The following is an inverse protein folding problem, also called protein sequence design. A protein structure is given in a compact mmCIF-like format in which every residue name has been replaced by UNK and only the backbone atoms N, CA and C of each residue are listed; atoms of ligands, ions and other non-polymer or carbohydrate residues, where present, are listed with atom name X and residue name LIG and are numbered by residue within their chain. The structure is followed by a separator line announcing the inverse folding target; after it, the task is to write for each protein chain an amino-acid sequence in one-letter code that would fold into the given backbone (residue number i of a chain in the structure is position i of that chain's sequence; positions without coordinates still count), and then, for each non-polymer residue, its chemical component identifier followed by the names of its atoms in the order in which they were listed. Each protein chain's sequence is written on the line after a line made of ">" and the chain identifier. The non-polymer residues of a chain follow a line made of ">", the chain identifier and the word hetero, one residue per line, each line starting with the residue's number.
data_IF_718460546162
#
_entry.id   IF_718460546162
#
_cell.length_a   1.000
_cell.length_b   1.000
_cell.length_c   1.000
_cell.angle_alpha   90.00
_cell.angle_beta   90.00
_cell.angle_gamma   90.00
#
_symmetry.space_group_name_H-M   'P 1'
#
loop_
_entity.id
_entity.type
_entity.pdbx_description
1 polymer ?
#
# COMPACT_ATOMS: atom_id res chain seq x y z
N UNK A 1 -26.41 -14.80 0.93
CA UNK A 1 -25.42 -14.08 1.78
C UNK A 1 -23.79 -14.57 1.65
N UNK A 2 -23.43 -14.73 -0.52
CA UNK A 2 -22.06 -15.46 -0.16
C UNK A 2 -21.37 -15.36 -1.13
N UNK A 3 -21.57 -14.26 -2.38
CA UNK A 3 -20.48 -14.14 -3.87
C UNK A 3 -19.84 -13.04 -3.27
N UNK A 4 -20.39 -11.77 -3.19
CA UNK A 4 -19.85 -10.84 -2.41
C UNK A 4 -18.45 -10.36 -2.11
N UNK A 5 -18.93 -11.28 -0.46
CA UNK A 5 -18.05 -11.42 0.25
C UNK A 5 -17.10 -12.14 0.15
N UNK A 6 -17.16 -13.14 -0.41
CA UNK A 6 -16.22 -13.91 -1.01
C UNK A 6 -14.91 -13.09 -2.25
N UNK A 7 -15.49 -12.46 -2.47
CA UNK A 7 -14.68 -12.02 -3.80
C UNK A 7 -14.02 -10.68 -3.23
N UNK A 8 -14.21 -10.15 -1.97
CA UNK A 8 -13.56 -9.01 -0.93
C UNK A 8 -12.30 -9.86 -0.48
N UNK A 9 -12.87 -10.81 0.23
CA UNK A 9 -12.20 -11.65 0.97
C UNK A 9 -10.70 -11.97 0.52
N UNK A 10 -10.63 -12.81 -0.93
CA UNK A 10 -10.32 -13.21 -1.67
C UNK A 10 -9.26 -12.09 -1.87
N UNK A 11 -9.72 -10.76 -2.40
CA UNK A 11 -8.72 -9.81 -3.16
C UNK A 11 -7.51 -9.52 -1.50
N UNK A 12 -8.50 -9.38 -0.33
CA UNK A 12 -7.69 -8.61 1.25
C UNK A 12 -6.96 -10.08 1.33
N UNK A 13 -7.18 -11.60 1.26
CA UNK A 13 -5.89 -12.40 1.09
C UNK A 13 -4.52 -12.18 0.17
N UNK A 14 -5.00 -12.15 -0.75
CA UNK A 14 -4.23 -11.73 -1.91
C UNK A 14 -3.71 -10.32 -1.60
N UNK A 15 -4.03 -9.46 -1.35
CA UNK A 15 -3.22 -8.07 -1.13
C UNK A 15 -2.50 -8.41 0.43
N UNK A 16 -2.96 -9.01 1.44
CA UNK A 16 -1.83 -9.13 2.47
C UNK A 16 -1.24 -10.04 2.18
N UNK A 17 -1.13 -11.17 1.10
CA UNK A 17 0.27 -12.75 0.52
C UNK A 17 1.02 -11.42 0.08
N UNK A 18 0.20 -10.31 -0.84
CA UNK A 18 1.52 -9.20 -1.79
C UNK A 18 2.12 -8.41 -0.83
N UNK A 19 1.69 -7.77 0.18
CA UNK A 19 2.44 -7.01 1.19
C UNK A 19 3.63 -7.73 1.98
N UNK A 20 3.32 -9.35 2.73
CA UNK A 20 4.50 -9.91 3.43
C UNK A 20 5.23 -10.68 2.16
N UNK A 21 5.19 -10.65 1.09
CA UNK A 21 6.13 -11.06 0.04
C UNK A 21 7.10 -10.00 -0.54
N UNK A 22 6.56 -8.83 -0.68
CA UNK A 22 7.70 -7.56 -0.94
C UNK A 22 8.00 -7.40 0.49
N UNK A 23 7.25 -7.01 1.65
CA UNK A 23 8.15 -6.83 2.98
C UNK A 23 9.39 -7.87 3.30
N UNK A 24 9.04 -9.25 3.03
CA UNK A 24 9.99 -9.59 2.95
C UNK A 24 11.35 -9.67 1.95
N UNK A 25 11.19 -9.42 0.61
CA UNK A 25 12.01 -8.70 0.07
C UNK A 25 12.66 -7.89 0.55
N UNK A 26 12.06 -6.85 1.27
CA UNK A 26 13.11 -5.96 1.52
C UNK A 26 14.04 -5.95 3.24
N UNK A 27 13.52 -7.00 3.70
CA UNK A 27 13.94 -7.05 4.45
C UNK A 27 14.86 -8.52 4.44
N UNK A 28 14.74 -9.37 3.29
CA UNK A 28 15.70 -10.22 3.57
C UNK A 28 17.09 -10.09 2.94
N UNK A 29 18.31 -10.54 3.10
CA UNK A 29 19.59 -10.50 2.75
C UNK A 29 19.68 -11.04 1.27
N UNK A 30 19.31 -12.04 1.60
CA UNK A 30 19.17 -12.83 0.01
C UNK A 30 18.90 -12.24 -1.16
N UNK A 31 17.95 -11.57 -0.96
CA UNK A 31 17.52 -10.73 -1.91
C UNK A 31 18.00 -9.29 -2.25
N UNK A 32 19.01 -8.82 -1.39
CA UNK A 32 19.45 -7.57 -1.43
C UNK A 32 21.12 -7.77 -1.44
N UNK A 33 21.67 -9.20 -1.17
CA UNK A 33 22.94 -9.45 -1.25
C UNK A 33 23.12 -9.62 -2.89
N UNK A 34 22.08 -9.46 -3.56
CA UNK A 34 22.46 -10.11 -4.94
C UNK A 34 23.32 -9.02 -5.97
N UNK A 35 24.01 -9.09 -6.44
CA UNK A 35 25.36 -8.03 -7.22
C UNK A 35 23.89 -7.59 -7.81
N UNK A 36 23.81 -5.98 -8.08
CA UNK A 36 23.52 -5.02 -8.71
C UNK A 36 21.85 -4.66 -8.48
N UNK A 37 21.19 -5.95 -7.46
CA UNK A 37 19.92 -5.54 -7.30
C UNK A 37 19.48 -5.05 -5.41
N UNK A 38 18.96 -3.82 -5.58
CA UNK A 38 18.91 -3.27 -4.19
C UNK A 38 17.40 -2.92 -4.16
N UNK A 39 16.60 -3.71 -3.45
CA UNK A 39 15.23 -3.75 -3.68
C UNK A 39 14.48 -1.93 -3.19
N UNK A 40 15.48 -1.27 -2.39
CA UNK A 40 15.38 -0.11 -1.60
C UNK A 40 15.43 0.73 -2.80
N UNK A 41 16.04 0.31 -3.72
CA UNK A 41 16.39 1.38 -5.23
C UNK A 41 15.17 0.75 -6.51
N UNK A 42 14.49 -0.32 -6.26
CA UNK A 42 13.54 -0.74 -7.18
C UNK A 42 12.13 -0.65 -7.30
N UNK A 43 12.49 1.23 -8.01
CA UNK A 43 11.19 1.30 -7.83
C UNK A 43 9.96 0.72 -8.59
N UNK A 44 9.71 -0.71 -9.22
CA UNK A 44 8.45 -1.68 -8.94
C UNK A 44 8.39 -1.89 -7.94
N UNK A 45 9.37 -2.46 -7.65
CA UNK A 45 9.03 -3.36 -6.01
C UNK A 45 8.29 -2.47 -5.07
N UNK A 46 9.00 -1.47 -4.98
CA UNK A 46 8.32 -0.18 -4.17
C UNK A 46 6.68 0.44 -4.30
N UNK A 47 6.45 0.31 -5.81
CA UNK A 47 5.16 0.88 -6.27
C UNK A 47 4.13 -0.83 -6.01
N UNK A 48 4.86 -1.87 -6.43
CA UNK A 48 3.50 -2.74 -6.47
C UNK A 48 3.84 -3.20 -4.75
N UNK A 49 4.61 -3.05 -3.96
CA UNK A 49 4.22 -3.24 -2.26
C UNK A 49 3.25 -2.17 -1.61
N UNK A 50 3.16 -0.74 -2.34
CA UNK A 50 2.26 0.43 -1.90
C UNK A 50 1.00 0.05 -1.81
N UNK A 51 0.90 -0.61 -3.77
CA UNK A 51 -0.48 -1.00 -3.99
C UNK A 51 -0.52 -2.18 -3.16
N UNK A 52 -0.60 -2.48 -2.93
CA UNK A 52 -0.79 -3.92 -2.14
C UNK A 52 -1.11 -3.41 -0.35
N UNK A 53 -0.35 -2.80 0.14
CA UNK A 53 -0.44 -2.37 1.35
C UNK A 53 -2.04 -1.19 1.78
N UNK A 54 -1.42 -0.54 0.41
CA UNK A 54 -3.13 0.64 0.41
C UNK A 54 -4.09 -0.02 0.12
N UNK A 55 -4.38 -1.15 -0.56
CA UNK A 55 -5.69 -2.02 -0.85
C UNK A 55 -5.88 -2.82 0.18
N UNK A 56 -5.16 -3.47 0.69
CA UNK A 56 -4.71 -4.16 2.03
C UNK A 56 -6.08 -3.46 3.39
N UNK A 57 -4.96 -2.52 3.28
CA UNK A 57 -5.97 -1.35 4.63
C UNK A 57 -7.04 -0.89 3.95
N UNK A 58 -7.36 -0.15 3.01
CA UNK A 58 -8.25 0.48 2.26
C UNK A 58 -9.64 -1.28 2.85
N UNK A 59 -9.75 -2.28 2.27
CA UNK A 59 -10.28 -3.52 2.01
C UNK A 59 -10.43 -3.65 3.98
N UNK A 60 -9.73 -3.75 4.48
CA UNK A 60 -9.31 -4.23 6.07
C UNK A 60 -10.08 -2.86 6.64
N UNK A 61 -10.35 -2.31 6.76
CA UNK A 61 -10.86 -0.66 7.39
C UNK A 61 -12.47 -0.85 6.52
N UNK A 62 -12.52 -1.04 5.46
CA UNK A 62 -13.70 -1.21 5.31
C UNK A 62 -15.00 -2.29 5.63
N UNK A 63 -14.23 -3.66 5.82
CA UNK A 63 -14.66 -5.09 6.74
C UNK A 63 -15.19 -4.33 8.31
N UNK A 64 -14.53 -3.34 8.78
CA UNK A 64 -14.41 -2.80 10.48
C UNK A 64 -15.39 -1.92 10.22
N UNK A 65 -15.96 -1.24 9.22
CA UNK A 65 -16.94 -0.10 9.40
C UNK A 65 -16.35 1.23 9.57
N UNK A 66 -14.66 0.97 9.18
CA UNK A 66 -13.93 2.17 9.64
C UNK A 66 -12.83 2.86 8.57
N UNK A 67 -13.76 2.84 7.17
CA UNK A 67 -13.16 3.79 6.01
C UNK A 67 -12.90 4.66 6.16
N UNK A 68 -13.09 6.07 7.53
CA UNK A 68 -13.13 7.38 7.90
C UNK A 68 -11.37 7.14 8.51
N UNK A 69 -10.89 6.17 8.61
CA UNK A 69 -9.40 6.16 9.26
C UNK A 69 -8.94 6.07 8.10
N UNK A 70 -9.40 5.85 6.57
CA UNK A 70 -8.35 5.49 5.33
C UNK A 70 -7.63 6.81 5.50
N UNK A 71 -8.15 7.81 5.45
CA UNK A 71 -7.14 9.30 5.34
C UNK A 71 -5.94 9.54 5.94
N UNK A 72 -6.43 9.23 7.49
CA UNK A 72 -5.56 9.26 8.18
C UNK A 72 -4.13 8.49 7.91
N UNK A 73 -4.46 7.14 7.93
CA UNK A 73 -3.74 6.34 7.52
C UNK A 73 -2.67 7.01 6.41
N UNK A 74 -3.53 7.13 5.06
CA UNK A 74 -2.39 7.67 3.77
C UNK A 74 -1.57 8.28 4.33
N UNK A 75 -2.28 10.17 5.46
CA UNK A 75 -1.38 11.00 6.07
C UNK A 75 -0.39 10.60 6.29
N UNK A 76 -0.49 9.51 7.65
CA UNK A 76 0.71 9.24 8.14
C UNK A 76 1.32 8.59 7.51
N UNK A 77 1.24 7.69 6.30
CA UNK A 77 2.26 6.93 5.39
C UNK A 77 3.52 8.12 4.89
N UNK A 78 2.25 9.21 3.97
CA UNK A 78 2.70 9.74 3.24
C UNK A 78 4.57 11.47 4.34
N UNK A 79 3.64 10.91 5.19
CA UNK A 79 4.59 12.15 6.38
C UNK A 79 5.66 10.77 6.75
N UNK A 80 5.51 9.73 6.47
CA UNK A 80 6.52 8.58 7.00
C UNK A 80 7.48 8.82 6.33
N UNK A 81 7.35 9.04 4.61
CA UNK A 81 7.81 8.74 3.31
C UNK A 81 8.31 10.02 3.03
N UNK A 82 8.10 10.78 3.72
CA UNK A 82 9.04 12.23 3.74
C UNK A 82 10.29 12.24 4.93
N UNK A 83 9.47 11.73 6.11
CA UNK A 83 10.69 11.27 6.92
C UNK A 83 11.97 10.30 6.68
N UNK A 84 11.51 9.04 5.63
CA UNK A 84 12.52 8.50 5.28
C UNK A 84 13.54 9.14 4.48
N UNK A 85 12.68 9.92 3.63
CA UNK A 85 13.63 10.60 2.42
C UNK A 85 14.68 12.01 3.50
N UNK A 86 14.14 12.53 4.00
CA UNK A 86 15.17 13.53 5.24
C UNK A 86 15.66 12.58 5.95
N UNK A 87 16.20 11.46 6.72
CA UNK A 87 17.31 10.92 7.16
C UNK A 87 17.96 9.89 6.73
N UNK A 88 17.31 9.30 5.17
CA UNK A 88 18.13 8.29 4.61
C UNK A 88 18.64 8.94 3.26
N UNK A 89 18.28 9.98 2.55
CA UNK A 89 18.26 10.28 1.36
C UNK A 89 17.53 9.73 0.28
N UNK A 90 16.84 8.53 0.87
CA UNK A 90 16.24 7.64 -0.02
C UNK A 90 14.82 7.56 -0.61
N UNK A 91 15.13 8.54 -2.08
CA UNK A 91 13.86 8.84 -2.51
C UNK A 91 12.61 7.62 -3.19
N UNK A 92 11.41 7.85 -1.88
CA UNK A 92 10.55 6.28 -2.53
C UNK A 92 9.29 7.38 -3.21
N UNK A 93 9.36 8.15 -4.61
CA UNK A 93 8.44 8.39 -4.99
C UNK A 93 7.55 7.73 -5.61
N UNK A 94 8.05 6.10 -6.04
CA UNK A 94 6.43 5.70 -6.22
C UNK A 94 5.53 5.60 -5.47
N UNK A 95 6.26 5.26 -4.18
CA UNK A 95 5.14 4.70 -3.22
C UNK A 95 4.44 6.24 -2.84
N UNK A 96 5.03 7.59 -2.82
CA UNK A 96 3.91 8.91 -3.16
C UNK A 96 3.24 9.10 -3.76
N UNK A 97 3.36 8.31 -5.43
CA UNK A 97 2.51 8.26 -6.09
C UNK A 97 1.05 7.64 -5.95
N UNK A 98 1.57 6.72 -5.49
CA UNK A 98 -0.01 5.32 -5.16
C UNK A 98 -0.20 6.46 -3.96
N UNK A 99 0.27 7.30 -3.01
CA UNK A 99 -0.67 7.62 -1.98
C UNK A 99 -1.24 8.88 -2.11
N UNK A 100 -0.92 9.60 -3.06
CA UNK A 100 -1.41 10.94 -4.00
C UNK A 100 -2.38 10.14 -4.51
N UNK A 101 -2.31 9.42 -5.40
CA UNK A 101 -3.72 8.87 -6.21
C UNK A 101 -4.33 8.09 -5.40
N UNK A 102 -4.42 7.38 -4.29
CA UNK A 102 -5.31 7.38 -3.24
C UNK A 102 -6.51 8.11 -2.58
N UNK A 103 -5.98 8.92 -2.46
CA UNK A 103 -6.75 10.09 -2.07
C UNK A 103 -8.04 10.86 -2.78
N UNK A 104 -7.76 10.57 -4.12
CA UNK A 104 -9.05 11.55 -5.07
C UNK A 104 -9.86 10.10 -5.25
N UNK A 105 -9.36 8.80 -5.65
CA UNK A 105 -9.92 7.66 -5.50
C UNK A 105 -10.76 7.28 -4.25
N UNK A 106 -10.68 7.61 -3.29
CA UNK A 106 -11.54 7.47 -2.20
C UNK A 106 -12.68 8.16 -2.10
N UNK A 107 -12.26 9.64 -2.38
CA UNK A 107 -13.32 10.75 -2.40
C UNK A 107 -14.40 10.29 -3.64
N UNK A 108 -13.85 9.71 -4.97
CA UNK A 108 -14.63 9.54 -6.34
C UNK A 108 -15.49 8.61 -5.98
N UNK A 109 -15.10 7.69 -4.87
CA UNK A 109 -15.79 6.49 -4.56
C UNK A 109 -16.93 6.47 -3.58
N UNK A 110 -16.42 7.68 -2.67
CA UNK A 110 -17.45 7.75 -1.89
C UNK A 110 -18.31 8.52 -2.12
N UNK A 111 -18.39 9.60 -2.80
CA UNK A 111 -19.34 10.20 -4.03
C UNK A 111 -20.35 9.43 -5.12
N UNK A 112 -20.24 8.34 -5.45
CA UNK A 112 -20.47 7.30 -6.23
C UNK A 112 -21.26 6.31 -5.73
N UNK A 113 -20.87 6.35 -4.41
CA UNK A 113 -21.93 5.47 -3.28
C UNK A 113 -22.92 6.44 -2.97
N UNK A 114 -23.23 7.64 -2.75
CA UNK A 114 -24.39 8.64 -2.67
C UNK A 114 -25.35 8.65 -3.54
N UNK A 115 -25.23 7.90 -4.78
CA UNK A 115 -26.39 8.08 -6.02
C UNK A 115 -26.20 6.85 -5.87
#
# INVERSE_FOLDING_TARGET
>A
MKTVDLKNMLIIFISFIGVLYFAYTWVSKSYNDIPNYDFLNNNFGQFAFTVFLTLFIYRFLKILDKENFFLVFITILLLSTIVILLLKNIFLWPAMVVFIISIPLFFCKKYLKYR
#
